data_IF_665969795383
#
_entry.id   IF_665969795383
#
_cell.length_a   1.000
_cell.length_b   1.000
_cell.length_c   1.000
_cell.angle_alpha   90.00
_cell.angle_beta   90.00
_cell.angle_gamma   90.00
#
_symmetry.space_group_name_H-M   'P 1'
#
loop_
_entity.id
_entity.type
_entity.pdbx_description
1 polymer ?
#
# COMPACT_ATOMS: atom_id res chain seq x y z
N UNK A 1 4.12 9.66 23.80
CA UNK A 1 3.96 10.49 22.15
C UNK A 1 3.98 9.36 21.02
N UNK A 2 3.53 9.52 20.36
CA UNK A 2 3.93 8.09 18.91
C UNK A 2 4.98 8.66 18.34
N UNK A 3 5.89 7.93 18.42
CA UNK A 3 7.46 8.22 18.66
C UNK A 3 8.30 8.12 17.28
N UNK A 4 7.94 7.98 16.41
CA UNK A 4 8.23 8.34 15.12
C UNK A 4 8.26 9.57 14.49
N UNK A 5 9.57 10.29 13.92
CA UNK A 5 10.04 11.55 13.75
C UNK A 5 9.17 11.27 12.01
N UNK A 6 8.96 12.64 11.61
CA UNK A 6 8.11 12.25 10.15
C UNK A 6 9.30 12.24 9.00
N UNK A 7 10.30 12.46 9.08
CA UNK A 7 11.77 11.69 7.85
C UNK A 7 11.46 10.20 7.73
N UNK A 8 11.28 9.77 9.34
CA UNK A 8 11.83 7.68 9.75
C UNK A 8 10.25 7.73 9.22
N UNK A 9 8.73 8.24 8.92
CA UNK A 9 7.80 8.11 8.72
C UNK A 9 7.75 7.87 7.14
N UNK A 10 8.38 8.81 6.75
CA UNK A 10 8.63 9.37 4.72
C UNK A 10 9.30 8.35 4.50
N UNK A 11 10.29 7.90 5.22
CA UNK A 11 11.32 6.56 4.48
C UNK A 11 10.41 5.58 4.90
N UNK A 12 9.89 5.18 5.69
CA UNK A 12 9.08 3.80 6.04
C UNK A 12 7.93 3.52 5.11
N UNK A 13 7.14 4.86 4.75
CA UNK A 13 6.08 4.95 3.79
C UNK A 13 6.70 4.75 2.37
N UNK A 14 8.12 5.28 2.26
CA UNK A 14 8.82 4.96 1.00
C UNK A 14 9.00 3.48 0.50
N UNK A 15 9.67 2.98 1.59
CA UNK A 15 9.64 1.23 1.57
C UNK A 15 8.59 1.00 1.69
N UNK A 16 7.36 0.57 2.46
CA UNK A 16 6.65 0.03 2.16
C UNK A 16 5.98 0.19 0.41
N UNK A 17 5.51 1.16 0.07
CA UNK A 17 5.41 1.54 -1.63
C UNK A 17 5.99 0.93 -2.58
N UNK A 18 7.62 0.76 -1.97
CA UNK A 18 8.56 -0.14 -2.87
C UNK A 18 8.37 -1.50 -2.64
N UNK A 19 8.27 -2.20 -1.68
CA UNK A 19 7.84 -3.34 -1.58
C UNK A 19 6.59 -3.59 -2.23
N UNK A 20 5.86 -2.96 -2.14
CA UNK A 20 4.19 -3.00 -2.88
C UNK A 20 4.41 -2.84 -4.39
N UNK A 21 5.07 -1.72 -5.15
CA UNK A 21 5.71 -2.18 -6.55
C UNK A 21 6.20 -3.38 -6.48
N UNK A 22 6.99 -3.86 -6.22
CA UNK A 22 8.13 -4.75 -6.59
C UNK A 22 6.89 -6.50 -6.59
N UNK A 23 5.99 -6.04 -5.54
CA UNK A 23 5.45 -7.60 -5.75
C UNK A 23 3.75 -7.11 -6.85
N UNK A 24 4.14 -5.99 -7.12
CA UNK A 24 2.99 -5.26 -8.26
C UNK A 24 3.83 -5.96 -9.78
N UNK A 25 5.01 -5.83 -9.70
CA UNK A 25 5.84 -6.31 -10.82
C UNK A 25 5.94 -7.46 -11.00
N UNK A 26 6.19 -8.20 -10.03
CA UNK A 26 6.62 -9.69 -9.92
C UNK A 26 5.24 -10.70 -10.07
N UNK A 27 4.01 -10.29 -9.69
CA UNK A 27 2.80 -10.75 -9.69
C UNK A 27 1.85 -10.07 -11.28
N UNK A 28 2.19 -9.20 -11.44
CA UNK A 28 1.53 -8.46 -12.77
C UNK A 28 2.17 -8.90 -14.24
N UNK A 29 3.47 -9.05 -14.26
CA UNK A 29 4.47 -8.95 -15.09
C UNK A 29 4.98 -7.80 -15.95
N UNK A 30 4.56 -6.75 -15.18
CA UNK A 30 4.85 -5.23 -15.94
C UNK A 30 5.10 -4.00 -14.65
N UNK A 31 5.89 -3.35 -15.07
CA UNK A 31 6.61 -1.85 -14.37
C UNK A 31 4.86 -1.32 -14.07
N UNK A 32 3.66 -1.05 -15.20
CA UNK A 32 2.75 -0.32 -14.96
C UNK A 32 1.71 -1.21 -13.47
N UNK A 33 1.91 -2.86 -13.38
CA UNK A 33 1.41 -3.11 -12.13
C UNK A 33 1.73 -2.56 -10.89
N UNK A 34 3.15 -2.61 -11.14
CA UNK A 34 4.12 -1.91 -10.02
C UNK A 34 3.76 -0.48 -9.40
N UNK A 35 3.48 0.05 -10.90
CA UNK A 35 3.09 1.66 -10.55
C UNK A 35 1.71 1.55 -9.35
N UNK A 36 0.80 1.01 -10.37
CA UNK A 36 -0.16 0.53 -9.56
C UNK A 36 -0.08 0.24 -8.06
N UNK A 37 0.29 -1.01 -7.97
CA UNK A 37 0.36 -1.13 -6.31
C UNK A 37 1.04 0.01 -5.35
N UNK A 38 2.25 0.35 -5.90
CA UNK A 38 2.51 1.35 -4.97
C UNK A 38 1.71 2.35 -5.11
N UNK A 39 1.13 3.02 -5.63
CA UNK A 39 0.26 4.48 -5.76
C UNK A 39 -1.12 4.42 -5.17
N UNK A 40 -1.68 3.23 -4.38
CA UNK A 40 -2.48 3.09 -4.31
C UNK A 40 -2.94 3.14 -2.25
N UNK A 41 -4.06 4.24 -2.09
CA UNK A 41 -4.00 4.64 -0.84
C UNK A 41 -4.33 3.08 -0.45
N UNK A 42 -4.99 1.78 -0.40
CA UNK A 42 -4.52 0.68 0.46
C UNK A 42 -3.59 0.91 0.10
N UNK A 43 -2.23 0.37 -0.05
CA UNK A 43 -1.04 0.28 0.56
C UNK A 43 -0.41 1.17 1.30
N UNK A 44 -0.97 2.39 1.13
CA UNK A 44 -0.25 3.83 2.40
C UNK A 44 -1.48 3.43 3.98
N UNK A 45 -2.69 2.97 3.45
CA UNK A 45 -3.24 2.38 4.89
C UNK A 45 -2.88 1.16 5.48
N UNK A 46 -2.65 0.54 4.91
CA UNK A 46 -1.99 -0.89 5.70
C UNK A 46 -0.54 -0.65 6.15
N UNK A 47 0.37 -0.10 5.02
CA UNK A 47 1.94 0.55 6.25
C UNK A 47 1.26 1.30 7.61
N UNK A 48 0.33 2.68 7.51
CA UNK A 48 0.18 2.74 8.99
C UNK A 48 -0.23 1.98 9.58
N UNK A 49 -1.38 0.89 9.56
CA UNK A 49 -1.77 -0.31 10.08
C UNK A 49 -0.97 -0.74 10.93
N UNK A 50 -0.41 -1.76 9.88
CA UNK A 50 0.96 -2.16 10.46
C UNK A 50 1.87 -1.77 11.23
N UNK A 51 2.32 -0.21 11.25
CA UNK A 51 3.35 0.55 12.15
C UNK A 51 2.96 0.73 13.42
N UNK A 52 1.32 1.31 13.01
CA UNK A 52 0.77 1.28 14.56
C UNK A 52 0.31 0.12 15.40
N UNK A 53 0.11 -1.42 14.75
CA UNK A 53 0.18 -2.28 15.30
C UNK A 53 1.65 -2.80 15.54
N UNK A 54 2.43 -2.24 14.89
CA UNK A 54 4.00 -2.86 15.34
C UNK A 54 4.74 -1.73 16.96
N UNK A 55 3.76 -0.85 17.24
CA UNK A 55 4.21 -0.16 18.61
C UNK A 55 4.80 0.86 17.80
N UNK A 56 4.38 1.41 16.43
CA UNK A 56 4.97 2.13 15.79
C UNK A 56 6.99 2.11 15.66
N UNK A 57 7.46 1.11 15.70
CA UNK A 57 8.78 0.30 15.22
C UNK A 57 8.63 -0.09 13.70
N UNK A 58 9.20 1.06 12.56
CA UNK A 58 9.44 0.83 11.75
C UNK A 58 9.76 -0.26 11.03
N UNK A 59 11.54 -0.89 11.99
CA UNK A 59 11.53 -2.11 11.34
C UNK A 59 10.73 -3.51 11.73
N UNK A 60 10.16 -3.62 12.87
CA UNK A 60 9.21 -4.38 12.76
C UNK A 60 7.84 -4.92 11.76
N UNK A 61 7.87 -2.66 11.99
CA UNK A 61 6.41 -2.90 10.36
C UNK A 61 6.61 -3.46 9.44
N UNK A 62 8.46 -3.22 8.60
CA UNK A 62 8.59 -3.47 7.62
C UNK A 62 8.70 -4.97 7.32
N UNK A 63 9.43 -5.84 8.54
CA UNK A 63 9.41 -7.57 8.84
C UNK A 63 7.74 -8.01 8.49
N UNK A 64 6.90 -7.54 8.68
CA UNK A 64 5.61 -7.98 8.95
C UNK A 64 5.07 -7.55 7.07
N UNK A 65 5.47 -6.28 6.65
CA UNK A 65 4.79 -6.40 5.51
C UNK A 65 5.63 -7.01 4.24
N UNK A 66 6.79 -7.48 4.64
CA UNK A 66 7.75 -8.19 3.52
C UNK A 66 6.77 -9.47 3.55
N UNK A 67 6.13 -9.83 4.52
CA UNK A 67 5.68 -11.33 4.37
C UNK A 67 4.58 -10.93 3.07
N UNK A 68 3.89 -9.93 3.43
CA UNK A 68 2.59 -9.58 2.73
C UNK A 68 2.51 -8.20 2.20
N UNK A 69 3.44 -8.05 1.13
CA UNK A 69 3.62 -6.49 0.49
C UNK A 69 2.54 -5.64 0.21
N UNK A 70 1.71 -6.49 -0.21
CA UNK A 70 0.31 -6.25 -0.85
C UNK A 70 -0.65 -6.52 -0.19
N UNK A 71 -1.61 -5.64 0.72
CA UNK A 71 -2.67 -5.63 1.42
C UNK A 71 -3.88 -6.15 0.54
N UNK A 72 -4.85 -7.63 1.16
CA UNK A 72 -5.91 -8.12 0.42
C UNK A 72 -6.27 -6.73 0.28
N UNK A 73 -6.29 -6.93 -1.62
CA UNK A 73 -7.49 -5.48 -2.06
C UNK A 73 -9.06 -5.81 -1.50
N UNK A 74 -9.76 -4.54 -1.14
CA UNK A 74 -11.51 -4.66 -1.04
C UNK A 74 -11.24 -4.12 -2.82
N UNK A 75 -11.80 -5.07 -3.19
CA UNK A 75 -12.04 -4.85 -4.22
C UNK A 75 -13.49 -4.01 -4.36
N UNK A 76 -13.24 -2.59 -4.30
CA UNK A 76 -14.36 -1.37 -4.78
C UNK A 76 -14.17 -0.85 -6.32
N UNK A 77 -13.92 -2.00 -7.02
CA UNK A 77 -13.53 -1.78 -8.53
C UNK A 77 -15.41 -1.57 -8.76
N UNK A 78 -15.73 -0.36 -9.16
CA UNK A 78 -16.82 -0.06 -9.81
C UNK A 78 -17.01 -0.73 -11.18
N UNK A 79 -17.76 -1.75 -11.82
CA UNK A 79 -17.86 -2.20 -12.88
C UNK A 79 -17.85 -1.03 -14.10
N UNK A 80 -17.94 -1.70 -14.98
CA UNK A 80 -18.31 -0.38 -16.26
C UNK A 80 -18.53 0.55 -16.71
N UNK A 81 -20.20 -0.29 -15.74
CA UNK A 81 -21.56 0.19 -16.17
C UNK A 81 -22.08 0.97 -14.77
N UNK A 82 -21.28 0.53 -13.63
CA UNK A 82 -21.48 1.66 -12.63
C UNK A 82 -20.92 2.57 -13.05
N UNK A 83 -19.53 2.93 -13.44
CA UNK A 83 -18.62 3.77 -13.84
C UNK A 83 -19.83 4.55 -14.49
N UNK A 84 -20.01 3.93 -16.03
CA UNK A 84 -20.82 4.70 -16.94
C UNK A 84 -22.15 5.31 -15.86
N UNK A 85 -23.18 5.05 -15.00
CA UNK A 85 -23.92 5.52 -15.02
C UNK A 85 -23.68 6.63 -13.90
N UNK A 86 -22.58 6.58 -12.68
CA UNK A 86 -22.30 7.16 -12.10
C UNK A 86 -21.88 8.46 -12.83
N UNK A 87 -20.96 8.92 -13.60
CA UNK A 87 -20.72 9.43 -14.92
C UNK A 87 -22.11 10.55 -15.46
N UNK A 88 -22.94 9.60 -15.77
CA UNK A 88 -24.11 10.29 -16.41
C UNK A 88 -25.04 10.47 -15.00
N UNK A 89 -25.14 10.66 -14.04
CA UNK A 89 -25.96 10.87 -13.11
C UNK A 89 -26.91 9.95 -12.55
#
# INVERSE_FOLDING_TARGET
MPGVNDCDLLMYLRAARSMAAFAGMCDGGSTEDGCVAASRDDTTLNALNTLHESGYDAGKALQRLVKKPVPKLIEKCWTEDEVKRFVKG
#
